data_IF_213422607344
#
_entry.id   IF_213422607344
#
_cell.length_a   1.000
_cell.length_b   1.000
_cell.length_c   1.000
_cell.angle_alpha   90.00
_cell.angle_beta   90.00
_cell.angle_gamma   90.00
#
_symmetry.space_group_name_H-M   'P 1'
#
loop_
_entity.id
_entity.type
_entity.pdbx_description
1 polymer ?
#
# COMPACT_ATOMS: atom_id res chain seq x y z
N UNK A 1 -18.05 -4.96 -29.58
CA UNK A 1 -19.29 -5.35 -28.74
C UNK A 1 -18.87 -6.50 -28.29
N UNK A 2 -18.93 -7.56 -27.37
CA UNK A 2 -18.33 -8.59 -26.96
C UNK A 2 -19.52 -9.37 -27.41
N UNK A 3 -19.19 -10.50 -28.20
CA UNK A 3 -20.71 -11.42 -27.95
C UNK A 3 -20.85 -11.94 -26.78
N UNK A 4 -19.87 -12.66 -25.95
CA UNK A 4 -20.33 -13.23 -24.70
C UNK A 4 -19.04 -12.84 -23.95
N UNK A 5 -19.40 -13.14 -22.26
CA UNK A 5 -17.66 -13.23 -21.74
C UNK A 5 -18.21 -13.78 -20.64
N UNK A 6 -17.71 -14.44 -20.31
CA UNK A 6 -17.79 -15.39 -18.83
C UNK A 6 -18.18 -14.51 -17.40
N UNK A 7 -18.77 -15.25 -17.18
CA UNK A 7 -19.10 -14.17 -15.18
C UNK A 7 -17.73 -14.60 -14.79
N UNK A 8 -17.55 -13.47 -13.74
CA UNK A 8 -16.20 -14.21 -12.78
C UNK A 8 -17.01 -14.96 -11.82
N UNK A 9 -16.14 -16.14 -11.14
CA UNK A 9 -16.69 -16.89 -10.03
C UNK A 9 -16.08 -16.27 -9.21
N UNK A 10 -16.53 -16.30 -7.51
CA UNK A 10 -16.37 -15.80 -6.00
C UNK A 10 -14.80 -15.86 -6.06
N UNK A 11 -13.94 -14.91 -5.64
CA UNK A 11 -12.50 -14.61 -5.07
C UNK A 11 -11.74 -14.91 -6.89
N UNK A 12 -12.08 -15.45 -8.18
CA UNK A 12 -11.46 -15.40 -9.22
C UNK A 12 -10.96 -14.78 -9.34
N UNK A 13 -9.39 -14.65 -9.60
CA UNK A 13 -8.27 -13.52 -10.84
C UNK A 13 -9.08 -13.05 -11.79
N UNK A 14 -9.30 -11.89 -12.07
CA UNK A 14 -9.21 -11.31 -13.58
C UNK A 14 -8.48 -11.84 -14.92
N UNK A 15 -7.42 -12.61 -14.26
CA UNK A 15 -6.92 -12.90 -15.21
C UNK A 15 -7.75 -14.33 -15.57
N UNK A 16 -7.68 -14.85 -14.65
CA UNK A 16 -8.47 -16.32 -14.54
C UNK A 16 -9.61 -16.01 -15.34
N UNK A 17 -10.62 -15.27 -15.40
CA UNK A 17 -11.32 -15.30 -16.33
C UNK A 17 -11.61 -14.77 -17.55
N UNK A 18 -10.12 -14.07 -17.87
CA UNK A 18 -9.79 -13.69 -19.40
C UNK A 18 -8.84 -15.08 -19.90
N UNK A 19 -9.02 -16.02 -19.25
CA UNK A 19 -8.01 -17.29 -19.84
C UNK A 19 -9.24 -17.88 -19.96
N UNK A 20 -10.64 -18.56 -19.05
CA UNK A 20 -11.57 -18.96 -19.37
C UNK A 20 -12.66 -18.36 -20.86
N UNK A 21 -12.37 -16.86 -20.77
CA UNK A 21 -13.13 -15.98 -22.55
C UNK A 21 -12.03 -16.95 -23.12
N UNK A 22 -10.33 -17.23 -23.07
CA UNK A 22 -9.49 -17.50 -24.15
C UNK A 22 -10.60 -18.94 -24.81
N UNK A 23 -10.46 -20.00 -23.43
CA UNK A 23 -11.07 -21.28 -23.98
C UNK A 23 -12.70 -21.00 -24.64
N UNK A 24 -13.21 -20.34 -24.02
CA UNK A 24 -14.66 -20.66 -24.30
C UNK A 24 -14.96 -19.93 -26.09
N UNK A 25 -13.67 -19.15 -26.32
CA UNK A 25 -13.68 -18.18 -27.59
C UNK A 25 -13.53 -19.34 -28.23
N UNK A 26 -12.46 -20.62 -28.40
CA UNK A 26 -12.04 -21.65 -29.07
C UNK A 26 -10.78 -20.80 -29.69
N UNK A 27 -10.30 -19.86 -29.30
CA UNK A 27 -9.31 -19.06 -30.39
C UNK A 27 -8.32 -20.44 -29.37
N UNK A 28 -7.05 -20.85 -30.54
CA UNK A 28 -6.35 -21.39 -30.39
C UNK A 28 -4.85 -21.01 -30.11
N UNK A 29 -4.37 -19.21 -29.97
CA UNK A 29 -3.31 -18.77 -29.55
C UNK A 29 -4.18 -17.61 -28.82
N UNK A 30 -3.34 -16.66 -27.63
CA UNK A 30 -3.57 -16.11 -26.65
C UNK A 30 -3.62 -14.70 -27.41
N UNK A 31 -2.73 -14.47 -28.88
CA UNK A 31 -2.80 -13.32 -29.68
C UNK A 31 -3.92 -12.85 -30.21
N UNK A 32 -4.84 -13.71 -30.30
CA UNK A 32 -6.23 -13.92 -31.22
C UNK A 32 -7.26 -13.20 -30.11
N UNK A 33 -7.38 -13.95 -28.76
CA UNK A 33 -8.14 -13.33 -27.62
C UNK A 33 -7.79 -11.89 -27.15
N UNK A 34 -6.51 -11.49 -27.13
CA UNK A 34 -5.89 -10.08 -27.09
C UNK A 34 -6.74 -9.17 -28.19
N UNK A 35 -6.40 -9.39 -29.54
CA UNK A 35 -7.01 -8.82 -30.44
C UNK A 35 -8.70 -8.36 -30.19
N UNK A 36 -9.10 -9.63 -29.93
CA UNK A 36 -10.88 -9.03 -29.74
C UNK A 36 -10.94 -8.48 -28.25
N UNK A 37 -10.35 -8.73 -27.41
CA UNK A 37 -10.72 -8.30 -26.14
C UNK A 37 -9.68 -6.94 -26.06
N UNK A 38 -8.75 -6.67 -26.92
CA UNK A 38 -8.16 -5.23 -26.36
C UNK A 38 -7.42 -4.21 -27.54
N UNK A 39 -8.43 -4.35 -28.57
CA UNK A 39 -8.80 -3.41 -29.77
C UNK A 39 -7.56 -3.59 -30.34
N UNK A 40 -6.53 -4.75 -30.52
CA UNK A 40 -5.27 -4.57 -31.42
C UNK A 40 -4.20 -4.36 -30.30
N UNK A 41 -4.43 -3.95 -29.26
CA UNK A 41 -3.16 -3.35 -28.53
C UNK A 41 -2.15 -4.38 -28.58
N UNK A 42 -0.65 -4.34 -28.25
CA UNK A 42 -0.22 -5.34 -28.58
C UNK A 42 0.32 -6.06 -26.96
N UNK A 43 0.17 -6.86 -26.28
CA UNK A 43 1.11 -7.24 -25.01
C UNK A 43 0.93 -6.56 -23.68
N UNK A 44 -1.31 -6.60 -23.61
CA UNK A 44 -1.49 -6.21 -22.47
C UNK A 44 -0.95 -7.03 -21.00
N UNK A 45 -0.37 -6.57 -20.11
CA UNK A 45 -0.08 -7.37 -19.36
C UNK A 45 -1.10 -8.06 -18.25
N UNK A 46 -1.61 -9.20 -19.27
CA UNK A 46 -2.51 -9.64 -18.44
C UNK A 46 -2.57 -10.60 -17.35
N UNK A 47 -1.43 -10.92 -16.87
CA UNK A 47 -0.94 -11.71 -16.15
C UNK A 47 -0.85 -11.27 -14.52
N UNK A 48 -1.02 -10.07 -14.75
CA UNK A 48 -0.85 -9.07 -13.43
C UNK A 48 -2.05 -8.79 -12.66
N UNK A 49 -1.82 -9.29 -11.25
CA UNK A 49 -2.71 -9.53 -10.30
C UNK A 49 -3.22 -8.08 -10.27
N UNK A 50 -2.25 -7.09 -10.32
CA UNK A 50 -2.91 -5.92 -9.89
C UNK A 50 -3.36 -5.45 -11.32
N UNK A 51 -4.70 -4.44 -10.64
CA UNK A 51 -5.91 -3.75 -11.67
C UNK A 51 -4.73 -2.88 -12.65
N UNK A 52 -4.97 -2.96 -14.04
CA UNK A 52 -4.80 -2.26 -15.37
C UNK A 52 -5.74 -1.88 -15.85
N UNK A 53 -5.48 -1.18 -17.35
CA UNK A 53 -6.61 -0.80 -18.22
C UNK A 53 -6.99 -1.86 -19.08
N UNK A 54 -6.56 -3.19 -18.99
CA UNK A 54 -7.53 -3.95 -19.22
C UNK A 54 -8.62 -4.22 -18.89
N UNK A 55 -9.12 -4.31 -17.37
CA UNK A 55 -10.40 -4.43 -16.66
C UNK A 55 -11.38 -3.29 -17.36
N UNK A 56 -10.65 -1.81 -17.53
CA UNK A 56 -11.68 -1.05 -18.23
C UNK A 56 -12.40 -1.46 -19.55
N UNK A 57 -10.83 -1.54 -20.68
CA UNK A 57 -11.02 -2.06 -22.02
C UNK A 57 -11.65 -3.03 -22.56
N UNK A 58 -12.22 -4.04 -21.46
CA UNK A 58 -13.17 -5.30 -21.60
C UNK A 58 -14.67 -4.34 -21.03
N UNK A 59 -14.68 -4.56 -19.92
CA UNK A 59 -15.90 -4.04 -19.37
C UNK A 59 -16.40 -2.65 -20.10
N UNK A 60 -15.84 -1.73 -21.19
CA UNK A 60 -16.34 -0.94 -21.76
C UNK A 60 -16.63 -1.65 -23.11
N UNK A 61 -16.54 -3.14 -23.32
CA UNK A 61 -17.62 -3.23 -24.21
C UNK A 61 -18.46 -4.58 -24.23
N UNK A 62 -18.67 -4.68 -22.59
CA UNK A 62 -20.06 -5.28 -22.45
C UNK A 62 -21.33 -4.59 -22.11
N UNK A 63 -22.58 -4.98 -21.78
CA UNK A 63 -23.58 -4.53 -21.29
C UNK A 63 -23.30 -4.08 -20.09
N UNK A 64 -24.29 -2.61 -19.83
CA UNK A 64 -24.19 -1.91 -18.91
C UNK A 64 -24.41 -2.13 -17.30
N UNK A 65 -24.74 -3.91 -17.22
CA UNK A 65 -25.04 -4.24 -16.02
C UNK A 65 -23.52 -4.91 -15.66
N UNK A 66 -22.34 -4.53 -16.51
CA UNK A 66 -21.01 -4.81 -15.52
C UNK A 66 -20.29 -3.72 -14.93
N UNK A 67 -20.42 -4.18 -14.10
CA UNK A 67 -19.40 -3.07 -13.33
C UNK A 67 -18.01 -2.69 -13.07
N UNK A 68 -17.55 -2.07 -13.50
CA UNK A 68 -15.80 -2.14 -13.28
C UNK A 68 -14.63 -1.76 -12.29
N UNK A 69 -15.91 -1.00 -11.32
CA UNK A 69 -15.41 -0.96 -9.68
C UNK A 69 -15.39 -2.32 -9.09
N UNK A 70 -16.59 -2.95 -9.18
CA UNK A 70 -16.83 -4.48 -8.79
C UNK A 70 -16.02 -5.65 -9.00
N UNK A 71 -15.69 -5.24 -10.66
CA UNK A 71 -14.43 -6.36 -10.81
C UNK A 71 -13.19 -5.93 -10.36
N UNK A 72 -12.76 -4.70 -10.62
CA UNK A 72 -11.34 -4.32 -9.49
C UNK A 72 -11.14 -4.40 -8.19
N UNK A 73 -12.55 -4.08 -7.30
CA UNK A 73 -12.26 -4.63 -6.39
C UNK A 73 -12.61 -6.09 -5.80
N UNK A 74 -13.05 -6.97 -6.43
CA UNK A 74 -13.39 -8.52 -6.06
C UNK A 74 -12.59 -9.30 -7.03
N UNK A 75 -12.00 -9.02 -7.84
CA UNK A 75 -11.57 -9.88 -8.86
C UNK A 75 -9.51 -9.18 -9.08
N UNK A 76 -8.82 -8.44 -8.29
CA UNK A 76 -7.86 -7.99 -8.20
C UNK A 76 -7.24 -7.78 -6.93
N UNK A 77 -5.77 -7.68 -6.42
CA UNK A 77 -5.45 -7.44 -5.60
C UNK A 77 -5.34 -5.81 -5.04
N UNK A 78 -6.66 -5.02 -5.76
CA UNK A 78 -6.64 -3.88 -5.08
C UNK A 78 -6.73 -3.47 -3.95
N UNK A 79 -8.00 -4.18 -3.36
CA UNK A 79 -7.66 -3.91 -2.15
C UNK A 79 -7.20 -3.70 -1.17
N UNK A 80 -6.46 -4.93 -1.11
CA UNK A 80 -5.05 -5.62 -0.04
C UNK A 80 -4.17 -4.27 -0.33
N UNK A 81 -3.74 -3.30 -1.60
CA UNK A 81 -2.61 -2.96 -1.56
C UNK A 81 -3.13 -1.43 -1.38
N UNK A 82 -4.40 -0.94 -1.56
CA UNK A 82 -5.15 -0.31 -1.16
C UNK A 82 -5.64 -0.11 0.55
N UNK A 83 -5.34 -0.75 1.26
CA UNK A 83 -5.76 -0.85 2.42
C UNK A 83 -5.45 0.30 3.25
N UNK A 84 -3.63 0.32 3.02
CA UNK A 84 -3.09 1.76 3.88
C UNK A 84 -3.20 2.96 3.41
N UNK A 85 -4.23 3.14 2.25
CA UNK A 85 -4.22 4.59 1.44
C UNK A 85 -5.52 5.09 2.22
N UNK A 86 -5.81 6.48 2.23
CA UNK A 86 -6.84 6.98 2.95
C UNK A 86 -8.17 6.85 1.68
N UNK A 87 -9.32 6.91 2.22
CA UNK A 87 -10.49 6.40 1.71
C UNK A 87 -10.68 7.29 0.15
N UNK A 88 -10.33 8.56 0.27
CA UNK A 88 -10.16 9.57 -1.32
C UNK A 88 -9.18 9.61 -1.70
N UNK A 89 -8.25 8.56 -1.85
CA UNK A 89 -7.31 8.18 -2.59
C UNK A 89 -7.75 6.96 -3.04
N UNK A 90 -8.02 5.77 -2.66
CA UNK A 90 -8.76 5.17 -2.80
C UNK A 90 -9.78 5.03 -4.13
N UNK A 91 -10.94 6.07 -2.89
CA UNK A 91 -12.00 6.13 -4.65
C UNK A 91 -11.47 6.75 -6.09
N UNK A 92 -10.42 7.95 -6.34
CA UNK A 92 -10.27 8.24 -7.06
C UNK A 92 -9.08 7.32 -8.03
N UNK A 93 -8.18 7.16 -7.36
CA UNK A 93 -7.39 5.44 -8.46
C UNK A 93 -8.51 4.62 -8.39
N UNK A 94 -10.00 4.16 -8.10
CA UNK A 94 -10.64 3.18 -8.26
C UNK A 94 -11.10 4.13 -9.66
N UNK A 95 -11.70 4.96 -9.80
CA UNK A 95 -12.75 5.68 -10.34
C UNK A 95 -11.20 5.82 -12.06
N UNK A 96 -10.00 6.68 -12.04
CA UNK A 96 -9.04 6.41 -12.78
C UNK A 96 -8.92 5.21 -13.91
N UNK A 97 -8.86 4.08 -12.71
CA UNK A 97 -8.54 2.74 -13.69
C UNK A 97 -10.03 2.70 -14.36
N UNK A 98 -11.18 2.36 -13.91
CA UNK A 98 -12.35 2.77 -14.22
C UNK A 98 -12.86 3.38 -15.68
N UNK A 99 -11.78 4.40 -16.13
CA UNK A 99 -11.98 5.34 -17.12
C UNK A 99 -10.76 4.68 -17.97
N UNK A 100 -10.06 3.95 -17.68
CA UNK A 100 -8.47 3.66 -18.51
C UNK A 100 -7.67 4.73 -18.28
N UNK A 101 -7.48 5.71 -17.38
CA UNK A 101 -6.67 6.84 -17.16
C UNK A 101 -5.18 5.70 -16.83
N UNK A 102 -5.46 5.08 -16.17
CA UNK A 102 -3.66 4.29 -15.47
C UNK A 102 -3.45 3.49 -16.24
N UNK A 103 -2.38 3.23 -17.32
CA UNK A 103 -2.14 2.03 -18.03
C UNK A 103 -1.65 0.83 -17.07
N UNK A 104 -0.30 1.68 -16.14
CA UNK A 104 -0.11 0.63 -14.77
C UNK A 104 0.26 1.54 -13.60
N UNK A 105 -0.29 0.44 -12.58
CA UNK A 105 -0.48 1.12 -11.51
C UNK A 105 0.65 0.13 -10.53
N UNK A 106 1.46 0.69 -9.84
CA UNK A 106 2.16 0.16 -9.59
C UNK A 106 2.15 0.37 -7.80
N UNK A 107 1.69 -0.47 -6.90
CA UNK A 107 1.60 -0.03 -5.49
C UNK A 107 2.90 -0.28 -4.99
N UNK A 108 3.17 0.53 -3.68
CA UNK A 108 4.34 0.68 -2.63
C UNK A 108 4.26 -0.70 -2.16
N UNK A 109 4.86 -1.86 -2.75
CA UNK A 109 5.52 -3.15 -1.88
C UNK A 109 6.74 -2.74 -2.03
N UNK A 110 7.15 -3.41 -1.18
CA UNK A 110 8.73 -3.88 -0.79
C UNK A 110 9.26 -5.15 -1.93
N UNK A 111 8.18 -6.17 -2.00
CA UNK A 111 8.34 -7.74 -2.92
C UNK A 111 8.50 -7.32 -4.37
N UNK A 112 7.26 -6.28 -4.72
CA UNK A 112 7.35 -6.18 -6.63
C UNK A 112 8.30 -5.55 -6.83
N UNK A 113 9.22 -4.47 -6.62
CA UNK A 113 9.90 -3.69 -6.70
C UNK A 113 11.45 -3.93 -6.96
N UNK A 114 11.70 -5.61 -6.92
CA UNK A 114 12.53 -6.33 -7.12
C UNK A 114 11.71 -7.10 -8.49
N UNK A 115 12.16 -6.95 -9.38
CA UNK A 115 11.82 -7.90 -10.88
C UNK A 115 11.95 -8.95 -10.69
N UNK A 116 11.35 -10.27 -9.09
CA UNK A 116 10.89 -11.13 -9.51
C UNK A 116 9.67 -11.66 -10.37
N UNK A 117 9.76 -12.35 -11.45
CA UNK A 117 8.74 -12.71 -11.82
C UNK A 117 7.38 -13.00 -11.05
N UNK A 118 6.14 -12.72 -11.26
CA UNK A 118 5.10 -13.19 -11.15
C UNK A 118 4.79 -14.65 -11.35
N UNK A 119 4.64 -15.20 -10.09
CA UNK A 119 4.87 -17.24 -10.32
C UNK A 119 2.78 -17.07 -10.15
N UNK A 120 2.39 -17.58 -10.52
CA UNK A 120 0.69 -17.89 -10.40
C UNK A 120 0.79 -19.69 -9.35
N UNK A 121 -0.07 -18.90 -7.81
CA UNK A 121 -0.27 -19.82 -7.27
C UNK A 121 -2.02 -20.67 -7.18
N UNK A 122 -1.90 -21.81 -6.77
CA UNK A 122 -2.88 -22.55 -6.28
C UNK A 122 -2.87 -23.95 -5.26
N UNK A 123 -4.29 -23.63 -4.77
CA UNK A 123 -4.10 -24.87 -3.75
C UNK A 123 -5.28 -26.23 -4.37
N UNK A 124 -3.95 -27.38 -4.37
CA UNK A 124 -4.89 -28.26 -4.72
C UNK A 124 -6.69 -28.79 -4.14
N UNK A 125 -6.73 -28.44 -2.94
CA UNK A 125 -8.00 -28.60 -2.28
C UNK A 125 -8.76 -27.35 -3.29
N UNK A 126 -8.96 -26.53 -3.43
CA UNK A 126 -9.40 -25.50 -3.83
C UNK A 126 -9.67 -25.59 -5.13
N UNK A 127 -8.85 -26.17 -5.99
CA UNK A 127 -8.90 -26.84 -7.30
C UNK A 127 -9.71 -28.00 -7.78
N UNK A 128 -10.39 -28.85 -6.69
CA UNK A 128 -11.17 -29.87 -6.30
C UNK A 128 -12.37 -29.90 -6.38
N UNK A 129 -12.49 -28.36 -4.74
CA UNK A 129 -13.63 -28.17 -4.56
C UNK A 129 -14.21 -27.41 -6.22
N UNK A 130 -13.46 -26.71 -7.01
CA UNK A 130 -13.84 -25.68 -7.54
C UNK A 130 -14.34 -26.57 -9.10
N UNK A 131 -13.96 -27.52 -9.21
CA UNK A 131 -14.12 -28.71 -10.47
C UNK A 131 -15.70 -29.46 -10.09
N UNK A 132 -15.68 -29.89 -8.76
CA UNK A 132 -16.91 -29.92 -8.24
C UNK A 132 -17.84 -29.30 -8.27
N UNK A 133 -17.89 -28.10 -7.87
CA UNK A 133 -18.63 -26.81 -8.32
C UNK A 133 -19.10 -26.03 -9.45
N UNK A 134 -17.81 -26.20 -10.08
CA UNK A 134 -18.03 -25.34 -11.40
C UNK A 134 -17.73 -25.80 -12.72
N UNK A 135 -17.07 -26.95 -12.43
CA UNK A 135 -16.65 -28.04 -13.74
C UNK A 135 -15.50 -27.74 -13.90
N UNK A 136 -14.74 -26.49 -13.75
CA UNK A 136 -13.51 -25.94 -14.18
C UNK A 136 -12.58 -25.02 -12.67
N UNK A 137 -11.48 -25.77 -12.21
CA UNK A 137 -10.65 -25.04 -11.30
C UNK A 137 -10.14 -24.15 -11.94
N UNK A 138 -9.95 -22.39 -11.23
CA UNK A 138 -9.45 -21.11 -11.94
C UNK A 138 -8.54 -20.52 -10.43
N UNK A 139 -8.39 -19.24 -11.11
CA UNK A 139 -6.79 -19.15 -10.32
C UNK A 139 -7.63 -17.93 -9.31
N UNK A 140 -7.63 -18.53 -8.21
CA UNK A 140 -7.87 -17.46 -6.50
C UNK A 140 -7.09 -16.59 -6.71
N UNK A 141 -8.01 -15.11 -6.52
CA UNK A 141 -6.94 -13.90 -5.96
C UNK A 141 -6.26 -13.69 -4.92
N UNK A 142 -7.36 -14.39 -3.69
CA UNK A 142 -6.31 -15.12 -2.45
C UNK A 142 -4.91 -15.55 -2.55
N UNK A 143 -4.67 -16.45 -3.53
CA UNK A 143 -4.08 -17.22 -3.73
C UNK A 143 -2.25 -16.38 -4.38
N UNK A 144 -2.86 -15.38 -4.92
CA UNK A 144 -1.94 -14.31 -5.49
C UNK A 144 -1.13 -13.46 -4.63
N UNK A 145 -1.54 -13.23 -3.77
CA UNK A 145 -0.74 -12.32 -1.95
C UNK A 145 0.86 -12.11 -1.89
N UNK A 146 1.38 -11.93 -2.00
CA UNK A 146 2.72 -12.33 -1.95
C UNK A 146 3.78 -12.63 -0.94
N UNK A 147 2.80 -12.65 0.10
CA UNK A 147 3.52 -13.17 1.12
C UNK A 147 2.61 -14.85 1.50
N UNK A 148 1.91 -15.05 0.99
CA UNK A 148 0.55 -16.43 0.88
C UNK A 148 1.47 -17.25 0.11
N UNK A 149 1.95 -18.66 1.60
CA UNK A 149 2.89 -19.74 0.77
C UNK A 149 2.04 -21.10 1.29
N UNK A 150 0.59 -20.62 2.35
CA UNK A 150 -0.77 -21.26 2.53
C UNK A 150 -1.58 -20.70 2.02
N UNK A 151 -2.83 -21.57 1.46
CA UNK A 151 -4.40 -21.34 1.54
C UNK A 151 -4.66 -21.37 2.66
N UNK A 152 -5.62 -19.85 2.84
CA UNK A 152 -6.15 -19.55 4.02
C UNK A 152 -7.12 -20.31 4.51
N UNK A 153 -7.67 -21.18 3.39
CA UNK A 153 -8.67 -22.19 3.52
C UNK A 153 -8.28 -23.66 4.06
N UNK A 154 -7.38 -24.05 3.51
CA UNK A 154 -7.15 -25.54 3.51
C UNK A 154 -5.72 -25.75 4.13
N UNK A 155 -5.41 -24.85 4.76
CA UNK A 155 -3.98 -24.49 5.53
C UNK A 155 -2.68 -25.66 4.93
N UNK A 156 -2.89 -25.89 3.69
CA UNK A 156 -1.74 -26.57 2.79
C UNK A 156 -1.06 -25.60 2.11
N UNK A 157 0.09 -25.78 1.46
CA UNK A 157 0.82 -25.16 0.68
C UNK A 157 0.57 -24.74 -0.32
N UNK A 158 0.66 -23.45 -0.94
CA UNK A 158 0.19 -23.29 -2.94
C UNK A 158 1.31 -23.49 -3.52
N UNK A 159 1.06 -24.30 -4.20
CA UNK A 159 1.37 -24.67 -5.76
C UNK A 159 1.95 -23.57 -6.49
N UNK A 160 2.87 -23.49 -7.36
CA UNK A 160 3.16 -22.68 -7.84
C UNK A 160 3.22 -22.98 -9.18
N UNK A 161 2.30 -22.40 -10.47
CA UNK A 161 2.63 -22.80 -11.99
C UNK A 161 4.19 -23.12 -12.52
N UNK A 162 4.07 -24.52 -12.96
CA UNK A 162 5.69 -25.18 -13.23
C UNK A 162 6.20 -24.25 -14.36
N UNK A 163 5.48 -23.67 -15.24
CA UNK A 163 6.07 -22.86 -16.27
C UNK A 163 6.16 -21.52 -16.49
N UNK A 164 6.72 -20.53 -15.49
CA UNK A 164 6.24 -19.78 -15.28
C UNK A 164 6.97 -18.37 -16.28
N UNK A 165 7.93 -18.90 -17.16
CA UNK A 165 8.60 -17.94 -17.62
C UNK A 165 7.91 -18.24 -19.29
N UNK A 166 7.82 -19.14 -19.48
CA UNK A 166 7.50 -19.22 -21.35
C UNK A 166 6.05 -18.66 -20.97
N UNK A 167 5.45 -18.56 -20.31
CA UNK A 167 3.59 -17.56 -20.69
C UNK A 167 3.31 -16.78 -19.95
N UNK A 168 4.23 -15.43 -20.18
CA UNK A 168 4.30 -14.24 -19.16
C UNK A 168 3.17 -13.58 -20.14
N UNK A 169 3.05 -13.87 -21.46
CA UNK A 169 2.36 -13.19 -22.73
C UNK A 169 1.17 -13.63 -22.61
N UNK A 170 1.05 -15.20 -22.38
CA UNK A 170 0.12 -16.35 -22.59
C UNK A 170 -1.41 -16.52 -21.55
N UNK A 171 -2.14 -17.19 -22.20
CA UNK A 171 -3.66 -17.22 -21.63
C UNK A 171 -3.66 -18.78 -21.21
N UNK A 172 -3.17 -18.53 -19.87
CA UNK A 172 -3.31 -20.19 -19.10
C UNK A 172 -3.92 -20.45 -18.13
N UNK A 173 -5.24 -20.89 -18.61
CA UNK A 173 -5.93 -21.20 -17.78
C UNK A 173 -5.59 -22.47 -16.39
N UNK A 174 -6.17 -22.80 -15.02
CA UNK A 174 -6.06 -23.93 -14.28
C UNK A 174 -5.96 -24.93 -14.75
N UNK A 175 -7.48 -25.06 -15.55
CA UNK A 175 -7.80 -26.24 -15.71
C UNK A 175 -7.00 -27.23 -17.15
N UNK A 176 -6.33 -26.38 -17.63
CA UNK A 176 -5.11 -26.73 -18.89
C UNK A 176 -3.74 -27.14 -17.87
N UNK A 177 -3.36 -26.74 -17.05
CA UNK A 177 -2.40 -27.15 -15.95
C UNK A 177 -2.17 -28.58 -15.78
N UNK A 178 -0.84 -29.37 -15.49
CA UNK A 178 -0.95 -30.17 -14.73
C UNK A 178 -1.08 -30.13 -12.87
N UNK A 179 -2.03 -30.39 -12.42
CA UNK A 179 -2.32 -30.11 -11.05
C UNK A 179 -1.65 -31.05 -10.47
N UNK A 180 -0.67 -30.84 -9.61
CA UNK A 180 -0.30 -31.86 -8.81
C UNK A 180 -1.62 -32.16 -7.53
N UNK A 181 -1.79 -33.71 -7.16
CA UNK A 181 -2.55 -34.13 -6.46
C UNK A 181 -1.80 -34.54 -5.08
N UNK A 182 -0.44 -33.90 -5.02
CA UNK A 182 0.47 -34.15 -3.54
C UNK A 182 -0.03 -32.77 -3.00
N UNK A 183 -0.20 -32.97 -1.79
CA UNK A 183 -0.93 -31.90 -0.69
C UNK A 183 0.32 -32.03 0.29
N UNK A 184 0.94 -31.06 -0.02
CA UNK A 184 1.91 -30.60 1.79
C UNK A 184 1.17 -29.83 2.59
N UNK A 185 1.76 -30.04 3.61
CA UNK A 185 0.99 -29.35 4.91
C UNK A 185 1.96 -27.80 4.92
N UNK A 186 1.06 -26.93 5.78
CA UNK A 186 2.49 -26.18 6.59
C UNK A 186 3.59 -26.16 7.18
N UNK A 187 4.35 -25.67 6.89
CA UNK A 187 6.00 -26.06 7.51
C UNK A 187 5.75 -24.84 8.66
N UNK A 188 5.24 -24.30 8.92
CA UNK A 188 5.07 -23.47 10.66
C UNK A 188 3.70 -22.91 10.92
N UNK A 189 3.32 -23.13 12.03
CA UNK A 189 2.45 -22.57 12.36
C UNK A 189 2.20 -20.96 12.27
N UNK A 190 2.91 -20.10 11.86
CA UNK A 190 3.00 -18.82 11.61
C UNK A 190 2.04 -18.71 10.14
N UNK A 191 2.40 -19.56 8.98
CA UNK A 191 2.31 -19.63 7.83
C UNK A 191 0.89 -19.50 7.85
N UNK A 192 -0.27 -20.52 8.04
CA UNK A 192 -1.18 -20.33 8.91
C UNK A 192 -2.43 -18.75 9.80
N UNK A 193 -1.18 -18.64 10.32
CA UNK A 193 -2.02 -17.40 10.79
C UNK A 193 -2.07 -15.79 9.87
N UNK A 194 -0.75 -16.33 9.20
CA UNK A 194 -0.12 -15.40 8.15
C UNK A 194 -1.43 -15.04 7.24
N UNK A 195 -1.48 -16.08 6.51
CA UNK A 195 -2.28 -16.63 5.40
C UNK A 195 -3.88 -16.17 5.92
N UNK A 196 -4.46 -16.44 6.95
CA UNK A 196 -5.80 -15.74 7.48
C UNK A 196 -5.49 -14.02 7.03
N UNK A 197 -4.26 -13.54 8.03
CA UNK A 197 -4.23 -12.38 8.28
C UNK A 197 -4.45 -11.40 6.35
N UNK A 198 -3.17 -12.26 5.86
CA UNK A 198 -3.30 -11.86 4.64
C UNK A 198 -5.40 -11.70 3.70
N UNK A 199 -5.78 -12.56 4.20
CA UNK A 199 -7.05 -13.03 3.41
C UNK A 199 -7.77 -12.00 4.22
N UNK A 200 -7.78 -11.77 4.93
CA UNK A 200 -8.46 -10.31 5.83
C UNK A 200 -8.02 -9.11 5.42
N UNK A 201 -6.81 -8.76 4.75
CA UNK A 201 -6.55 -7.28 3.99
C UNK A 201 -7.13 -7.64 2.88
N UNK A 202 -7.52 -8.59 2.08
CA UNK A 202 -8.13 -8.66 0.74
C UNK A 202 -9.45 -8.42 0.85
N UNK A 203 -10.23 -9.25 2.24
CA UNK A 203 -11.71 -9.85 1.63
C UNK A 203 -12.12 -8.87 2.54
N UNK A 204 -11.98 -8.34 3.64
CA UNK A 204 -12.21 -7.27 4.72
C UNK A 204 -13.01 -5.89 3.36
N UNK A 205 -13.89 -5.46 4.15
CA UNK A 205 -14.29 -4.25 3.38
C UNK A 205 -13.28 -3.04 2.95
N UNK A 206 -13.38 -2.61 1.82
CA UNK A 206 -12.41 -1.86 1.04
C UNK A 206 -12.40 -0.75 1.50
N UNK A 207 -13.76 -0.10 2.34
CA UNK A 207 -13.88 1.20 2.72
C UNK A 207 -13.57 0.77 4.13
N UNK A 208 -12.96 0.28 4.32
CA UNK A 208 -11.91 0.56 6.00
C UNK A 208 -11.35 1.40 5.93
N UNK A 209 -10.86 2.37 6.25
CA UNK A 209 -9.60 3.22 6.21
C UNK A 209 -8.62 3.04 7.55
N UNK A 210 -7.58 3.47 6.84
CA UNK A 210 -6.40 3.17 8.74
C UNK A 210 -7.36 4.24 9.69
N UNK A 211 -6.60 3.77 11.13
CA UNK A 211 -7.30 4.48 12.45
C UNK A 211 -6.68 6.07 12.25
N UNK A 212 -7.70 6.84 12.68
CA UNK A 212 -8.00 8.37 12.47
C UNK A 212 -6.85 8.98 13.43
N UNK A 213 -5.28 8.89 13.23
CA UNK A 213 -4.16 9.28 14.06
C UNK A 213 -3.96 8.31 15.20
N UNK A 214 -4.41 7.09 15.84
CA UNK A 214 -4.36 6.26 16.61
C UNK A 214 -3.35 5.37 15.67
N UNK A 215 -2.24 4.73 15.89
CA UNK A 215 -1.94 3.06 15.97
C UNK A 215 -2.17 2.29 17.22
N UNK A 216 -3.42 1.23 17.08
CA UNK A 216 -3.31 0.28 17.46
C UNK A 216 -2.03 -0.47 17.54
N UNK A 217 -1.96 -0.81 16.34
CA UNK A 217 -0.48 -1.71 16.71
C UNK A 217 0.55 -1.55 17.70
N UNK A 218 0.95 -0.07 17.12
CA UNK A 218 2.01 0.78 18.42
C UNK A 218 1.66 0.61 19.55
N UNK A 219 0.04 0.58 19.96
CA UNK A 219 0.05 0.19 21.66
C UNK A 219 0.26 -1.35 22.03
N UNK A 220 -0.26 -2.16 21.18
CA UNK A 220 -0.07 -3.49 21.52
C UNK A 220 1.83 -3.48 21.75
N UNK A 221 2.95 -2.70 20.65
CA UNK A 221 3.83 -3.09 20.98
C UNK A 221 4.67 -2.47 22.10
N UNK A 222 3.76 -1.34 22.78
CA UNK A 222 4.03 -0.69 23.67
C UNK A 222 3.65 -1.61 25.01
N UNK A 223 2.34 -2.39 25.01
CA UNK A 223 2.05 -2.73 26.19
C UNK A 223 2.72 -4.50 26.09
N UNK A 224 3.42 -4.72 25.14
CA UNK A 224 4.48 -6.21 24.94
C UNK A 224 5.92 -5.85 25.81
N UNK A 225 5.91 -4.46 25.58
CA UNK A 225 7.60 -4.40 26.30
C UNK A 225 8.41 -3.62 25.24
N UNK A 226 8.01 -3.81 23.90
CA UNK A 226 9.03 -3.42 22.94
C UNK A 226 9.36 -2.43 22.19
N UNK A 227 8.70 -0.94 23.68
CA UNK A 227 8.87 0.08 23.48
C UNK A 227 8.68 1.19 24.85
N UNK A 228 8.89 2.21 24.69
CA UNK A 228 8.37 3.33 26.00
C UNK A 228 7.80 4.51 25.40
N UNK A 229 6.70 4.63 26.22
CA UNK A 229 6.20 6.27 26.00
C UNK A 229 6.63 6.99 26.90
N UNK A 230 7.48 8.03 26.86
CA UNK A 230 7.52 9.49 27.53
C UNK A 230 6.72 10.24 27.23
N UNK A 231 5.95 10.95 27.78
CA UNK A 231 5.04 12.41 28.00
C UNK A 231 4.67 12.22 26.50
N UNK A 232 4.72 13.24 25.00
CA UNK A 232 4.29 12.83 24.28
C UNK A 232 5.31 11.78 22.89
N UNK A 233 6.22 11.18 23.15
CA UNK A 233 7.33 10.90 22.46
C UNK A 233 7.00 9.24 22.47
N UNK A 234 6.97 8.98 21.89
CA UNK A 234 7.23 7.17 21.57
C UNK A 234 8.52 6.52 20.94
N UNK A 235 9.25 5.72 21.38
CA UNK A 235 10.38 4.77 21.13
C UNK A 235 10.21 3.75 20.69
N UNK A 236 9.97 2.95 19.75
CA UNK A 236 10.04 1.43 19.88
C UNK A 236 12.05 0.60 19.74
N UNK A 237 11.86 -0.50 20.05
CA UNK A 237 12.83 -1.09 20.47
C UNK A 237 13.09 -2.17 19.08
N UNK A 238 13.85 -1.30 18.05
CA UNK A 238 13.39 -1.69 16.27
C UNK A 238 15.00 -2.90 16.61
N UNK A 239 15.62 -2.61 16.84
CA UNK A 239 16.72 -3.92 17.35
C UNK A 239 15.98 -4.97 18.33
N UNK A 240 15.18 -5.10 19.13
CA UNK A 240 15.05 -6.34 19.59
C UNK A 240 13.42 -6.61 18.82
N UNK A 241 12.61 -6.08 18.15
CA UNK A 241 11.39 -6.51 17.35
C UNK A 241 12.02 -7.38 16.07
N UNK A 242 13.27 -6.83 15.44
CA UNK A 242 14.09 -7.53 14.60
C UNK A 242 14.59 -8.93 15.00
N UNK A 243 15.29 -8.59 15.78
CA UNK A 243 15.81 -10.01 16.49
C UNK A 243 14.33 -11.07 16.46
N UNK A 244 13.71 -10.61 17.19
CA UNK A 244 12.59 -11.71 17.63
C UNK A 244 11.38 -12.26 16.60
N UNK A 245 11.56 -11.58 15.66
CA UNK A 245 10.51 -11.49 14.09
C UNK A 245 11.29 -12.72 13.40
N UNK A 246 13.08 -12.74 13.64
CA UNK A 246 13.97 -13.10 12.82
C UNK A 246 14.13 -14.56 13.52
N UNK A 247 13.49 -14.89 14.56
CA UNK A 247 13.38 -16.28 15.31
C UNK A 247 12.14 -16.67 14.50
N UNK A 248 11.17 -16.14 14.88
CA UNK A 248 9.70 -16.74 14.08
C UNK A 248 9.69 -16.91 12.69
N UNK A 249 10.03 -15.94 11.67
CA UNK A 249 9.79 -15.89 10.66
C UNK A 249 10.66 -16.20 9.89
N UNK A 250 12.08 -16.85 10.08
CA UNK A 250 13.69 -16.82 9.80
C UNK A 250 14.15 -15.15 9.11
N UNK A 251 15.54 -15.00 8.86
CA UNK A 251 16.74 -14.05 8.80
C UNK A 251 16.23 -13.44 7.78
N UNK A 252 15.83 -14.72 6.03
CA UNK A 252 15.71 -14.20 5.00
C UNK A 252 14.42 -13.65 4.67
N UNK A 253 13.22 -14.02 5.69
CA UNK A 253 12.27 -13.06 4.82
C UNK A 253 12.53 -11.65 5.69
N UNK A 254 12.63 -11.78 7.09
CA UNK A 254 12.55 -10.26 7.46
C UNK A 254 13.55 -9.55 7.24
N UNK A 255 14.71 -10.25 6.82
CA UNK A 255 16.26 -9.56 6.02
C UNK A 255 15.38 -8.70 4.72
N UNK A 256 14.72 -9.37 4.04
CA UNK A 256 14.39 -8.95 2.75
C UNK A 256 13.41 -8.13 2.86
N UNK A 257 12.59 -7.50 3.64
CA UNK A 257 11.38 -6.65 4.02
C UNK A 257 12.58 -5.23 4.82
N UNK A 258 13.01 -6.01 6.08
CA UNK A 258 12.80 -4.62 6.95
C UNK A 258 14.87 -4.47 6.65
N UNK A 259 15.25 -5.41 6.06
CA UNK A 259 16.76 -5.09 5.97
C UNK A 259 17.71 -5.51 6.83
N UNK A 260 19.06 -5.65 7.03
CA UNK A 260 19.85 -6.15 8.15
C UNK A 260 19.10 -6.12 10.01
N UNK A 261 18.52 -4.24 9.58
CA UNK A 261 18.24 -4.12 10.87
C UNK A 261 17.10 -2.65 10.75
N UNK A 262 16.15 -2.82 11.61
CA UNK A 262 14.91 -1.73 11.48
C UNK A 262 15.79 -0.48 11.47
N UNK A 263 15.62 0.75 10.81
CA UNK A 263 16.60 1.72 10.95
C UNK A 263 15.33 2.86 11.60
N UNK A 264 15.97 3.98 12.36
CA UNK A 264 15.54 4.90 12.68
C UNK A 264 14.04 5.43 12.31
N UNK A 265 14.54 5.81 11.05
CA UNK A 265 13.17 6.29 9.61
C UNK A 265 12.10 5.34 9.64
N UNK A 266 12.55 3.95 9.86
CA UNK A 266 11.04 2.93 9.67
C UNK A 266 10.48 2.23 11.09
N UNK A 267 10.94 2.68 12.21
CA UNK A 267 10.16 2.76 13.76
C UNK A 267 9.49 4.21 13.94
N UNK A 268 10.26 5.27 13.56
CA UNK A 268 9.14 6.34 13.45
C UNK A 268 7.69 6.28 12.28
N UNK A 269 8.17 5.71 11.03
CA UNK A 269 7.56 5.58 9.70
C UNK A 269 5.93 4.52 10.65
N UNK A 270 6.44 3.69 11.51
CA UNK A 270 5.69 2.71 12.38
C UNK A 270 4.78 3.76 13.31
N UNK A 271 5.47 4.09 13.91
CA UNK A 271 4.97 5.04 15.03
C UNK A 271 3.85 6.26 14.77
N UNK A 272 3.97 6.77 13.79
CA UNK A 272 3.31 7.62 12.80
C UNK A 272 2.32 7.54 11.84
N UNK A 273 1.99 5.91 11.61
CA UNK A 273 1.00 5.51 10.38
C UNK A 273 1.87 5.52 9.30
N UNK A 274 2.61 5.56 8.73
CA UNK A 274 2.64 6.42 7.85
C UNK A 274 2.93 4.80 6.73
N UNK A 275 2.74 5.62 5.10
CA UNK A 275 2.51 4.60 4.39
C UNK A 275 4.09 3.46 3.97
N UNK A 276 3.82 2.46 4.96
CA UNK A 276 4.79 1.50 4.35
C UNK A 276 4.70 0.23 3.70
N UNK A 277 5.60 -0.48 2.98
CA UNK A 277 4.69 -1.97 2.12
C UNK A 277 3.49 -2.21 3.33
N UNK A 278 2.44 -2.75 2.92
CA UNK A 278 1.33 -3.77 3.50
C UNK A 278 1.99 -4.76 4.08
N UNK A 279 2.66 -4.85 3.28
CA UNK A 279 3.94 -6.40 3.75
C UNK A 279 4.36 -6.66 5.07
N UNK A 280 4.72 -5.31 5.23
CA UNK A 280 6.01 -5.31 6.60
C UNK A 280 4.61 -4.63 7.86
N UNK A 281 3.04 -3.99 7.58
CA UNK A 281 2.57 -3.85 8.45
C UNK A 281 2.02 -5.23 8.58
N UNK A 282 1.84 -6.19 7.77
CA UNK A 282 1.24 -7.78 8.40
C UNK A 282 2.51 -8.56 8.34
N UNK A 283 3.60 -8.54 8.57
CA UNK A 283 4.35 -9.57 9.04
C UNK A 283 4.05 -8.78 11.29
N UNK A 284 4.54 -7.55 11.17
CA UNK A 284 4.15 -7.09 12.23
C UNK A 284 3.04 -7.26 13.28
N UNK A 285 1.79 -7.06 12.46
CA UNK A 285 0.33 -7.19 12.85
C UNK A 285 0.55 -8.94 13.65
N UNK A 286 0.77 -9.97 12.66
CA UNK A 286 1.23 -11.54 12.88
C UNK A 286 1.88 -11.86 14.13
N UNK A 287 2.88 -10.82 14.17
CA UNK A 287 4.10 -11.06 15.21
C UNK A 287 3.73 -10.91 16.52
N UNK A 288 2.98 -9.84 16.32
CA UNK A 288 2.21 -8.85 17.87
C UNK A 288 0.59 -9.59 18.25
N UNK A 289 0.89 -10.94 17.16
CA UNK A 289 -1.16 -11.38 17.44
C UNK A 289 -1.86 -10.53 17.27
N UNK A 290 -1.97 -9.38 15.95
CA UNK A 290 -3.12 -8.20 16.41
C UNK A 290 -4.13 -8.81 15.53
N UNK A 291 -5.04 -9.03 15.89
CA UNK A 291 -6.72 -8.70 14.73
C UNK A 291 -6.90 -8.13 13.84
N UNK A 292 -6.93 -8.36 12.53
CA UNK A 292 -7.46 -6.92 11.60
C UNK A 292 -8.63 -6.46 12.48
N UNK A 293 -9.59 -6.51 12.94
CA UNK A 293 -10.62 -6.02 13.84
C UNK A 293 -9.89 -4.65 14.35
N UNK A 294 -9.01 -5.42 15.25
CA UNK A 294 -7.93 -4.37 16.66
C UNK A 294 -7.22 -3.64 15.75
N UNK A 295 -6.22 -3.58 14.28
CA UNK A 295 -6.10 -3.06 13.69
C UNK A 295 -6.36 -1.78 13.19
N UNK A 296 -7.38 -1.81 13.01
CA UNK A 296 -8.14 -0.92 11.97
C UNK A 296 -9.28 -0.54 12.82
N UNK A 297 -9.35 -0.62 14.16
CA UNK A 297 -10.47 -0.31 15.11
C UNK A 297 -9.97 0.98 15.22
N UNK A 298 -10.86 1.91 14.98
CA UNK A 298 -10.90 3.69 15.07
C UNK A 298 -10.78 3.50 16.85
N UNK A 299 -9.93 4.60 17.30
CA UNK A 299 -9.98 5.54 18.39
C UNK A 299 -11.25 6.12 18.23
N UNK A 300 -11.86 6.34 19.12
CA UNK A 300 -13.65 6.74 19.43
C UNK A 300 -13.14 8.61 19.25
N UNK A 301 -13.78 9.23 18.17
CA UNK A 301 -13.53 10.43 18.28
C UNK A 301 -14.92 10.83 19.25
N UNK A 302 -14.31 12.06 20.15
CA UNK A 302 -15.68 12.32 20.92
C UNK A 302 -17.07 12.58 20.21
N UNK A 303 -18.12 12.73 20.74
CA UNK A 303 -19.05 12.07 19.90
C UNK A 303 -19.49 13.87 19.34
N UNK A 304 -19.99 13.63 17.65
CA UNK A 304 -20.12 15.03 16.93
C UNK A 304 -18.76 15.71 16.82
N UNK A 305 -17.40 15.27 17.23
CA UNK A 305 -16.39 15.77 16.68
C UNK A 305 -15.92 16.07 14.96
N UNK A 306 -16.33 14.85 14.76
CA UNK A 306 -16.53 14.51 13.03
C UNK A 306 -17.36 15.81 12.22
N UNK A 307 -18.99 16.12 12.74
CA UNK A 307 -19.50 16.64 12.32
C UNK A 307 -19.13 18.18 12.64
N UNK A 308 -18.60 18.82 13.70
CA UNK A 308 -18.03 19.63 14.11
C UNK A 308 -17.16 20.18 13.00
N UNK A 309 -15.84 18.84 12.44
CA UNK A 309 -14.68 19.56 11.27
C UNK A 309 -15.73 19.22 10.29
N UNK A 310 -16.79 18.88 10.08
CA UNK A 310 -16.98 19.03 8.44
C UNK A 310 -18.06 20.39 8.95
N UNK A 311 -18.72 20.72 9.13
CA UNK A 311 -19.37 21.98 9.71
C UNK A 311 -18.46 23.26 9.43
N UNK A 312 -16.71 23.23 10.14
CA UNK A 312 -15.57 23.95 9.38
C UNK A 312 -15.46 23.90 8.06
N UNK A 313 -15.60 22.71 7.53
CA UNK A 313 -15.09 23.05 6.51
C UNK A 313 -16.14 23.76 5.08
N UNK A 314 -17.40 23.44 5.96
CA UNK A 314 -18.25 24.02 4.82
C UNK A 314 -19.15 25.78 4.81
N UNK A 315 -18.75 25.61 6.16
CA UNK A 315 -18.85 27.18 6.20
C UNK A 315 -18.03 28.63 5.71
N UNK A 316 -17.17 27.78 4.99
CA UNK A 316 -16.36 28.79 4.01
C UNK A 316 -15.39 29.71 5.23
N UNK A 317 -15.59 29.48 6.33
CA UNK A 317 -14.59 30.21 7.31
C UNK A 317 -12.53 29.09 7.66
N UNK A 318 -12.05 30.21 7.37
CA UNK A 318 -10.82 29.32 6.77
C UNK A 318 -10.01 29.52 8.31
N UNK A 319 -10.03 27.99 9.31
CA UNK A 319 -9.04 28.81 10.25
C UNK A 319 -7.51 28.36 9.94
N UNK A 320 -6.27 29.02 10.87
CA UNK A 320 -5.21 28.25 10.50
C UNK A 320 -5.09 26.83 11.69
N UNK A 321 -4.10 25.95 11.09
CA UNK A 321 -4.18 24.78 11.73
C UNK A 321 -4.08 24.51 13.04
N UNK A 322 -3.10 24.95 13.84
CA UNK A 322 -3.38 25.00 15.52
C UNK A 322 -4.32 26.20 15.87
N UNK A 323 -4.85 26.83 15.77
CA UNK A 323 -6.53 27.49 15.68
C UNK A 323 -7.53 26.07 15.72
N UNK A 324 -7.45 25.86 14.75
CA UNK A 324 -8.46 24.73 14.41
C UNK A 324 -8.47 24.05 15.53
N UNK A 325 -6.84 23.06 15.20
CA UNK A 325 -6.55 21.94 16.49
C UNK A 325 -7.17 22.44 18.10
N UNK A 326 -6.61 23.56 18.45
CA UNK A 326 -6.61 23.80 19.81
C UNK A 326 -8.44 24.05 20.25
N UNK A 327 -9.31 24.38 19.18
CA UNK A 327 -11.11 24.76 19.09
C UNK A 327 -11.54 23.63 19.06
N UNK A 328 -10.74 22.40 18.19
CA UNK A 328 -11.44 21.13 18.49
C UNK A 328 -10.90 20.35 19.53
N UNK A 329 -9.95 20.37 19.77
CA UNK A 329 -9.27 19.57 21.26
C UNK A 329 -8.43 18.31 20.60
N UNK A 330 -8.43 18.95 19.13
CA UNK A 330 -7.71 17.59 18.21
C UNK A 330 -6.39 17.65 17.85
N UNK A 331 -5.32 17.21 18.08
CA UNK A 331 -4.21 17.37 17.49
C UNK A 331 -3.67 17.66 16.18
N UNK A 332 -2.72 18.19 15.52
CA UNK A 332 -2.61 18.35 14.21
C UNK A 332 -2.66 17.56 13.03
N UNK A 333 -2.31 15.96 13.67
CA UNK A 333 -2.08 15.25 12.63
C UNK A 333 -3.31 14.66 12.57
N UNK A 334 -4.16 14.72 13.90
CA UNK A 334 -5.55 13.80 13.85
C UNK A 334 -6.32 14.93 12.54
N UNK A 335 -6.72 15.99 12.77
CA UNK A 335 -6.99 17.13 12.00
C UNK A 335 -6.66 17.15 10.18
N UNK A 336 -5.55 16.78 9.87
CA UNK A 336 -4.64 16.82 8.80
C UNK A 336 -5.54 15.22 8.09
N UNK A 337 -5.40 14.44 8.71
CA UNK A 337 -5.62 12.60 8.56
C UNK A 337 -7.28 12.68 8.13
N UNK A 338 -8.17 13.26 8.99
CA UNK A 338 -9.72 13.41 9.16
C UNK A 338 -9.76 14.42 7.50
N UNK A 339 -9.00 15.32 7.77
CA UNK A 339 -9.01 16.47 6.32
C UNK A 339 -8.71 15.94 5.29
N UNK A 340 -7.77 15.09 4.83
CA UNK A 340 -7.55 13.98 3.92
C UNK A 340 -8.33 12.74 4.09
N UNK A 341 -8.75 12.07 4.94
CA UNK A 341 -9.28 11.17 4.51
C UNK A 341 -11.26 11.55 4.00
N UNK A 342 -11.57 12.45 4.46
CA UNK A 342 -12.83 12.68 4.23
C UNK A 342 -12.91 14.12 3.02
N UNK A 343 -11.45 14.43 2.59
CA UNK A 343 -11.65 15.21 1.89
C UNK A 343 -12.23 16.92 2.45
N UNK A 344 -12.12 16.60 3.14
CA UNK A 344 -12.26 18.40 3.86
C UNK A 344 -11.44 18.91 3.67
N UNK A 345 -11.90 20.40 3.93
CA UNK A 345 -11.12 21.71 3.51
C UNK A 345 -11.32 22.70 4.78
N UNK A 346 -11.43 22.56 5.84
CA UNK A 346 -11.25 23.07 7.03
C UNK A 346 -10.17 24.47 7.17
N UNK A 347 -9.14 23.94 6.69
CA UNK A 347 -8.19 24.79 6.46
C UNK A 347 -8.04 26.40 5.76
N UNK A 348 -7.94 27.31 5.97
CA UNK A 348 -7.97 28.43 5.40
C UNK A 348 -6.13 28.78 4.45
N UNK A 349 -6.10 29.03 3.63
CA UNK A 349 -4.50 29.43 2.87
C UNK A 349 -3.61 29.53 4.04
N UNK A 350 -2.53 29.00 5.06
CA UNK A 350 -1.75 29.43 5.62
C UNK A 350 -1.45 30.88 5.72
N UNK A 351 -1.90 31.64 6.57
CA UNK A 351 -1.63 33.31 6.30
C UNK A 351 -0.15 33.35 5.84
N UNK A 352 0.10 33.65 4.55
CA UNK A 352 1.45 33.92 3.71
C UNK A 352 2.30 33.93 4.62
N UNK A 353 3.30 33.20 4.85
CA UNK A 353 3.92 33.81 6.37
C UNK A 353 4.75 35.31 5.98
N UNK A 354 4.98 35.73 6.43
CA UNK A 354 5.44 37.23 6.30
C UNK A 354 6.73 36.80 4.94
N UNK A 355 6.65 37.59 3.76
CA UNK A 355 7.45 37.19 2.79
C UNK A 355 9.38 37.17 3.47
N UNK A 356 9.32 38.18 4.74
CA UNK A 356 10.08 38.08 6.00
C UNK A 356 10.77 36.72 6.18
N UNK A 357 9.96 35.49 6.07
CA UNK A 357 9.90 34.56 6.74
C UNK A 357 10.25 32.95 6.14
N UNK A 358 10.02 33.52 4.71
CA UNK A 358 10.37 32.09 3.56
C UNK A 358 12.02 32.33 3.44
N UNK A 359 12.90 31.70 4.72
CA UNK A 359 13.99 31.10 4.56
C UNK A 359 14.00 29.76 4.07
N UNK A 360 13.66 29.33 2.57
CA UNK A 360 14.21 28.53 2.17
C UNK A 360 16.15 28.01 2.72
N UNK A 361 16.16 26.84 3.63
CA UNK A 361 17.06 26.32 4.10
C UNK A 361 18.11 26.80 2.85
N UNK A 362 19.20 27.31 2.58
CA UNK A 362 20.31 27.22 1.71
C UNK A 362 21.28 26.37 2.21
N UNK A 363 21.46 25.45 1.74
CA UNK A 363 22.00 24.17 1.83
C UNK A 363 23.76 24.53 0.94
N UNK A 364 24.17 24.99 1.99
CA UNK A 364 26.51 25.18 1.57
C UNK A 364 27.50 24.28 1.53
N UNK A 365 27.30 23.06 0.66
CA UNK A 365 28.71 21.90 0.81
C UNK A 365 29.83 22.94 0.88
N UNK A 366 30.81 22.75 1.50
CA UNK A 366 32.19 23.18 1.68
C UNK A 366 32.95 22.39 1.85
N UNK A 367 34.28 22.08 1.85
CA UNK A 367 35.66 21.49 2.55
C UNK A 367 35.45 21.38 3.84
N UNK A 368 36.18 20.35 4.71
CA UNK A 368 36.14 20.74 6.11
C UNK A 368 37.42 21.87 6.43
N UNK A 369 38.31 21.94 5.50
CA UNK A 369 39.08 23.39 5.18
C UNK A 369 38.57 24.69 5.06
N UNK A 370 37.39 24.73 3.74
CA UNK A 370 36.98 26.05 4.10
C UNK A 370 35.65 26.55 5.20
N UNK A 371 35.45 25.08 5.42
CA UNK A 371 34.28 25.13 7.03
C UNK A 371 35.39 25.73 8.12
N UNK A 372 36.75 25.35 8.54
CA UNK A 372 37.20 25.66 9.35
C UNK A 372 37.44 27.27 9.71
N UNK A 373 38.17 27.52 8.12
CA UNK A 373 37.86 29.33 7.95
C UNK A 373 36.82 30.08 8.34
N UNK A 374 35.78 29.58 7.49
CA UNK A 374 34.13 30.05 8.05
C UNK A 374 33.98 30.12 9.68
N UNK A 375 34.37 29.61 10.52
CA UNK A 375 34.69 29.54 11.74
C UNK A 375 35.12 30.37 12.39
N UNK A 376 36.39 30.50 12.15
CA UNK A 376 37.65 31.41 12.49
C UNK A 376 37.29 32.62 11.87
N UNK A 377 36.39 32.49 11.02
CA UNK A 377 36.13 34.09 10.49
C UNK A 377 35.05 34.54 11.12
N UNK A 378 34.09 33.70 11.42
CA UNK A 378 32.61 34.08 12.07
C UNK A 378 33.27 34.60 13.15
N UNK A 379 34.22 33.74 14.13
CA UNK A 379 34.64 33.94 15.61
C UNK A 379 34.89 35.45 15.53
N UNK A 380 35.99 35.84 14.58
CA UNK A 380 36.70 36.98 14.55
C UNK A 380 36.10 38.18 14.61
N UNK A 381 34.38 38.41 13.61
CA UNK A 381 33.68 38.81 13.93
C UNK A 381 32.55 39.03 14.40
N UNK A 382 32.56 38.25 15.96
CA UNK A 382 31.82 38.25 16.72
C UNK A 382 30.10 37.67 16.46
N UNK A 383 30.33 36.84 15.66
CA UNK A 383 29.26 35.93 15.21
C UNK A 383 29.44 34.59 16.39
N UNK A 384 27.89 34.49 17.15
CA UNK A 384 27.97 33.12 17.39
C UNK A 384 27.56 31.84 16.60
N UNK A 385 27.11 32.23 15.38
CA UNK A 385 27.03 30.91 14.68
C UNK A 385 27.37 30.95 13.68
N UNK A 386 28.14 30.12 12.95
CA UNK A 386 28.58 30.44 11.28
C UNK A 386 27.75 30.18 10.44
N UNK A 387 26.31 30.47 10.71
CA UNK A 387 25.50 29.99 9.77
C UNK A 387 25.08 31.50 9.40
N UNK A 388 25.15 32.59 10.66
CA UNK A 388 24.56 33.90 10.40
C UNK A 388 25.70 34.59 9.92
N UNK A 389 26.86 34.09 10.04
CA UNK A 389 28.38 35.04 9.27
C UNK A 389 28.12 34.66 8.23
N UNK A 390 27.63 33.42 7.28
CA UNK A 390 27.19 33.11 5.84
C UNK A 390 26.37 33.74 5.24
N UNK A 391 25.58 33.89 6.33
CA UNK A 391 24.05 34.76 5.62
C UNK A 391 24.95 36.26 5.43
N UNK A 392 25.41 36.69 6.16
CA UNK A 392 25.81 37.90 6.27
C UNK A 392 26.39 37.89 5.25
N UNK A 393 27.35 37.46 5.08
CA UNK A 393 28.31 37.40 3.79
C UNK A 393 27.76 37.04 2.34
N UNK A 394 27.21 36.42 2.43
CA UNK A 394 25.66 36.20 1.44
C UNK A 394 25.48 37.24 0.53
N UNK A 395 24.83 38.28 1.78
CA UNK A 395 23.71 39.37 1.65
C UNK A 395 24.74 40.70 1.22
N UNK A 396 25.76 40.37 2.09
CA UNK A 396 27.06 41.88 1.17
C UNK A 396 27.40 41.78 0.30
N UNK A 397 27.92 40.40 -0.45
CA UNK A 397 28.37 40.01 -1.64
C UNK A 397 26.73 40.38 -2.54
N UNK A 398 25.69 40.15 -2.02
CA UNK A 398 24.50 40.34 -3.44
C UNK A 398 24.49 41.85 -3.25
N UNK A 399 24.23 42.39 -2.68
CA UNK A 399 24.44 43.88 -2.64
C UNK A 399 25.30 44.69 -3.02
N UNK A 400 26.74 43.77 -2.73
CA UNK A 400 27.96 44.66 -3.95
C UNK A 400 27.67 44.00 -5.82
N UNK A 401 26.58 43.03 -5.75
CA UNK A 401 26.84 42.91 -7.08
C UNK A 401 25.11 43.51 -7.28
N UNK A 402 24.15 44.01 -6.87
CA UNK A 402 22.91 44.54 -7.16
C UNK A 402 22.91 45.53 -7.16
N UNK A 403 24.03 46.84 -6.86
CA UNK A 403 24.28 48.10 -6.80
C UNK A 403 25.14 48.06 -8.37
#
# INVERSE_FOLDING_TARGET
>A
MLNFFPTPLDGELWYSVLCRYHVRSGNLASFTTYKELFRGRPNPKVSSPFPNSTVYEVVSQLPSNWDCKEIIKNHTLFPYYMRMYPLAQKERMLEELCRGETQTWTPASTIIKKKVGWTLRYCPFCAKEDMDKYGEPYWHTVHQIPLATVCCKHDCKLRPMEQAESLRNSLCPLSMQPLSEEILPAEFPWEKSLSKILSDHLTKPYQISPTLGYNNLVQVMLDQGYGLRRRKNISLNGRRIHRDMCKLYGEDLVKKLFGEKMSVPMNRAIIQWRLLSLERYVLLQGFFDVSFDTMFNPKPLADGMFEKLKAFSETGVKYGKQALADKLGLTLSQIKYLSKEYQLNPFGEDPMPNEEKKTKAFVMHCTLENREKIHQAAIKMGFQHDSHFAEYCIKKVMDEILD
#
